data_IF_251718419760
#
_entry.id   IF_251718419760
#
_cell.length_a   1.000
_cell.length_b   1.000
_cell.length_c   1.000
_cell.angle_alpha   90.00
_cell.angle_beta   90.00
_cell.angle_gamma   90.00
#
_symmetry.space_group_name_H-M   'P 1'
#
loop_
_entity.id
_entity.type
_entity.pdbx_description
1 polymer ?
#
# COMPACT_ATOMS: atom_id res chain seq x y z
N UNK A 1 7.41 21.68 -3.70
CA UNK A 1 6.79 20.52 -3.35
C UNK A 1 5.74 20.58 -3.02
N UNK A 2 3.99 19.74 -3.02
CA UNK A 2 3.08 20.21 -2.34
C UNK A 2 3.08 19.30 -0.88
N UNK A 3 2.14 20.03 -0.09
CA UNK A 3 1.98 19.66 1.28
C UNK A 3 1.67 18.06 1.22
N UNK A 4 1.00 17.16 0.72
CA UNK A 4 0.76 16.00 0.60
C UNK A 4 2.10 15.01 0.79
N UNK A 5 2.55 15.64 -0.70
CA UNK A 5 4.14 14.92 -0.88
C UNK A 5 5.18 15.13 0.52
N UNK A 6 4.87 15.87 0.91
CA UNK A 6 5.79 16.46 2.03
C UNK A 6 5.31 15.16 3.45
N UNK A 7 4.30 15.31 3.30
CA UNK A 7 3.34 14.41 4.49
C UNK A 7 4.11 13.28 4.06
N UNK A 8 3.23 12.72 2.76
CA UNK A 8 4.03 11.17 2.32
C UNK A 8 5.34 10.93 2.65
N UNK A 9 6.25 11.94 2.73
CA UNK A 9 7.90 11.47 2.59
C UNK A 9 7.79 11.46 4.30
N UNK A 10 7.07 12.25 5.13
CA UNK A 10 7.73 12.20 6.82
C UNK A 10 6.97 10.98 7.17
N UNK A 11 5.82 10.35 6.40
CA UNK A 11 5.58 9.24 6.71
C UNK A 11 6.38 8.02 6.62
N UNK A 12 6.95 7.94 5.53
CA UNK A 12 7.75 7.10 5.12
C UNK A 12 9.45 7.30 5.75
N UNK A 13 9.81 8.10 6.07
CA UNK A 13 10.79 8.69 7.13
C UNK A 13 10.78 8.74 8.44
N UNK A 14 9.55 8.24 9.18
CA UNK A 14 8.94 8.06 10.34
C UNK A 14 9.03 5.85 10.67
N UNK A 15 8.97 5.91 9.64
CA UNK A 15 8.45 3.64 9.56
C UNK A 15 10.29 3.69 9.96
N UNK A 16 10.27 2.76 11.50
CA UNK A 16 11.46 2.03 11.97
C UNK A 16 11.17 0.58 10.71
N UNK A 17 12.48 0.62 9.68
CA UNK A 17 12.48 -0.22 9.06
C UNK A 17 13.62 -1.34 9.75
N UNK A 18 14.05 -1.08 10.81
CA UNK A 18 14.31 -1.90 11.38
C UNK A 18 13.53 -2.52 12.58
N UNK A 19 12.40 -2.38 13.03
CA UNK A 19 11.38 -3.08 13.82
C UNK A 19 10.87 -3.87 12.29
N UNK A 20 10.26 -5.43 12.67
CA UNK A 20 10.26 -6.67 12.03
C UNK A 20 9.00 -6.82 12.92
N UNK A 21 7.94 -7.21 12.41
CA UNK A 21 6.73 -7.82 12.99
C UNK A 21 6.00 -8.25 12.54
N UNK A 22 5.32 -9.98 13.21
CA UNK A 22 4.71 -11.14 11.93
C UNK A 22 3.40 -11.10 12.66
N UNK A 23 2.72 -11.55 12.20
CA UNK A 23 1.58 -12.23 12.39
C UNK A 23 0.15 -11.39 13.41
N UNK A 24 0.23 -10.04 12.97
CA UNK A 24 -0.62 -8.85 13.90
C UNK A 24 -1.99 -9.15 13.19
N UNK A 25 -2.87 -9.44 13.86
CA UNK A 25 -4.40 -9.53 13.36
C UNK A 25 -4.62 -8.44 12.30
N UNK A 26 -4.54 -6.78 12.65
CA UNK A 26 -4.59 -6.04 11.81
C UNK A 26 -4.44 -5.82 10.16
N UNK A 27 -3.00 -6.83 10.16
CA UNK A 27 -2.08 -6.89 8.89
C UNK A 27 -3.28 -7.82 7.79
N UNK A 28 -3.77 -8.56 8.64
CA UNK A 28 -4.94 -9.25 7.54
C UNK A 28 -6.56 -7.75 7.22
N UNK A 29 -6.82 -7.17 7.56
CA UNK A 29 -7.52 -6.10 7.55
C UNK A 29 -6.95 -4.81 6.53
N UNK A 30 -5.49 -4.32 7.42
CA UNK A 30 -4.91 -3.69 6.04
C UNK A 30 -4.43 -4.19 4.64
N UNK A 31 -4.17 -5.32 4.44
CA UNK A 31 -4.01 -5.82 2.99
C UNK A 31 -5.27 -6.15 2.29
N UNK A 32 -6.35 -6.68 3.01
CA UNK A 32 -7.85 -7.40 2.55
C UNK A 32 -8.03 -5.83 2.06
N UNK A 33 -8.14 -4.40 2.56
CA UNK A 33 -8.08 -2.90 2.03
C UNK A 33 -7.65 -2.85 1.22
N UNK A 34 -6.09 -2.89 0.80
CA UNK A 34 -4.84 -2.34 -0.11
C UNK A 34 -5.43 -3.38 -1.26
N UNK A 35 -5.90 -5.00 -0.80
CA UNK A 35 -6.63 -5.78 -2.44
C UNK A 35 -7.84 -5.38 -3.03
N UNK A 36 -9.00 -4.75 -2.22
CA UNK A 36 -9.84 -4.37 -2.27
C UNK A 36 -10.12 -2.99 -3.81
N UNK A 37 -9.51 -1.99 -2.42
CA UNK A 37 -9.04 -0.46 -3.31
C UNK A 37 -7.80 -0.53 -4.33
N UNK A 38 -7.24 -1.63 -4.74
CA UNK A 38 -6.40 -1.97 -5.70
C UNK A 38 -7.50 -2.51 -7.13
N UNK A 39 -8.11 -3.44 -6.53
CA UNK A 39 -9.28 -3.69 -7.68
C UNK A 39 -10.22 -2.98 -7.80
N UNK A 40 -10.82 -2.23 -7.44
CA UNK A 40 -11.51 -0.92 -7.91
C UNK A 40 -10.50 0.09 -8.74
N UNK A 41 -9.43 0.34 -8.21
CA UNK A 41 -8.37 1.05 -9.38
C UNK A 41 -8.48 0.25 -10.56
N UNK A 42 -7.73 -0.97 -10.46
CA UNK A 42 -8.10 -1.72 -11.90
C UNK A 42 -8.99 -1.76 -12.36
N UNK A 43 -10.21 -1.83 -11.93
CA UNK A 43 -11.61 -1.99 -12.74
C UNK A 43 -11.99 -0.30 -13.62
N UNK A 44 -11.49 0.07 -12.50
CA UNK A 44 -11.95 1.83 -13.10
C UNK A 44 -11.18 2.21 -14.11
N UNK A 45 -10.16 1.72 -14.39
CA UNK A 45 -9.13 1.39 -15.78
C UNK A 45 -9.58 0.51 -16.58
N UNK A 46 -10.18 -0.52 -16.30
CA UNK A 46 -10.49 -1.47 -17.48
C UNK A 46 -9.33 -1.95 -17.53
N UNK A 47 -8.46 -2.43 -16.67
CA UNK A 47 -6.52 -3.19 -17.12
C UNK A 47 -6.91 -4.29 -16.17
N UNK A 48 -7.76 -5.50 -16.98
CA UNK A 48 -7.82 -7.05 -16.61
C UNK A 48 -6.68 -7.80 -16.38
N UNK A 49 -5.84 -7.08 -17.22
CA UNK A 49 -4.04 -8.33 -17.34
C UNK A 49 -3.57 -8.46 -16.12
N UNK A 50 -3.23 -9.14 -15.87
CA UNK A 50 -2.52 -8.97 -14.52
C UNK A 50 -2.56 -8.28 -13.58
N UNK A 51 -3.46 -7.97 -12.56
CA UNK A 51 -3.48 -7.17 -11.68
C UNK A 51 -2.54 -7.66 -10.16
N UNK A 52 -1.07 -6.63 -10.05
CA UNK A 52 -0.45 -6.77 -8.93
C UNK A 52 -0.78 -6.10 -7.82
N UNK A 53 -0.23 -6.82 -6.17
CA UNK A 53 -0.35 -6.50 -5.47
C UNK A 53 0.72 -5.28 -5.17
N UNK A 54 1.79 -5.04 -5.68
CA UNK A 54 2.81 -3.93 -5.97
C UNK A 54 2.27 -3.43 -7.15
N UNK A 55 1.99 -2.45 -7.64
CA UNK A 55 1.78 -1.74 -8.66
C UNK A 55 2.26 0.12 -9.11
N UNK A 56 1.76 0.45 -10.20
CA UNK A 56 2.24 1.63 -9.98
C UNK A 56 1.09 2.55 -10.46
N UNK A 57 0.31 3.31 -9.91
CA UNK A 57 -1.02 3.90 -10.13
C UNK A 57 -0.89 4.72 -11.39
N UNK A 58 0.30 5.53 -11.24
CA UNK A 58 0.63 6.55 -12.46
C UNK A 58 0.54 5.80 -13.68
N UNK A 59 0.87 4.36 -13.70
CA UNK A 59 1.18 3.79 -14.77
C UNK A 59 0.08 3.36 -15.35
N UNK A 60 -0.94 2.56 -14.50
CA UNK A 60 -2.03 2.45 -14.64
C UNK A 60 -3.31 2.84 -15.25
N UNK A 61 -3.09 4.99 -14.60
CA UNK A 61 -3.80 5.57 -15.18
C UNK A 61 -3.33 6.25 -16.51
N UNK A 62 -2.01 6.05 -16.82
CA UNK A 62 -1.11 5.93 -18.50
C UNK A 62 -1.17 7.91 -18.00
N UNK A 63 -0.77 8.20 -16.69
CA UNK A 63 -0.09 9.63 -16.38
C UNK A 63 1.45 9.85 -16.51
N UNK A 64 1.98 10.69 -16.68
CA UNK A 64 3.28 10.72 -16.76
C UNK A 64 3.66 11.90 -15.66
N UNK A 65 4.60 11.48 -14.59
CA UNK A 65 4.71 12.50 -14.49
C UNK A 65 6.13 13.17 -14.46
N UNK A 66 6.68 14.36 -13.99
CA UNK A 66 7.72 15.34 -13.95
C UNK A 66 9.38 13.79 -13.66
N UNK A 67 10.09 14.41 -14.30
CA UNK A 67 11.26 13.66 -14.25
C UNK A 67 11.92 13.33 -13.00
N UNK A 68 12.19 14.57 -12.88
CA UNK A 68 13.05 15.35 -11.36
C UNK A 68 11.71 14.91 -10.51
N UNK A 69 10.64 14.51 -10.35
CA UNK A 69 9.53 14.31 -9.28
C UNK A 69 9.96 13.02 -8.97
N UNK A 70 10.08 11.63 -10.59
CA UNK A 70 10.30 10.82 -10.38
C UNK A 70 11.63 10.05 -9.71
N UNK A 71 12.65 10.48 -10.55
CA UNK A 71 13.73 10.80 -9.70
C UNK A 71 14.19 11.28 -8.22
N UNK A 72 13.59 11.73 -7.99
CA UNK A 72 13.19 12.38 -6.15
C UNK A 72 12.30 11.55 -5.52
N UNK A 73 11.54 10.75 -5.57
CA UNK A 73 10.73 9.46 -5.19
C UNK A 73 11.80 8.18 -5.32
N UNK A 74 12.61 7.77 -5.97
CA UNK A 74 13.55 7.00 -6.62
C UNK A 74 14.53 7.14 -4.92
N UNK A 75 15.12 8.64 -4.96
CA UNK A 75 16.40 8.59 -4.20
C UNK A 75 15.81 8.73 -2.84
N UNK A 76 14.53 9.02 -2.67
CA UNK A 76 13.68 9.21 -0.60
C UNK A 76 13.85 8.00 -0.49
N UNK A 77 13.61 6.72 -1.49
CA UNK A 77 13.32 5.54 -1.43
C UNK A 77 14.38 4.18 -1.52
N UNK A 78 15.80 5.15 -1.87
CA UNK A 78 17.26 4.56 -2.14
C UNK A 78 17.19 3.34 -0.88
N UNK A 79 17.25 4.12 -0.16
CA UNK A 79 17.72 3.10 1.55
C UNK A 79 17.19 2.02 1.76
N UNK A 80 15.56 2.01 1.04
CA UNK A 80 14.19 0.90 2.15
C UNK A 80 15.25 -0.22 0.76
N UNK A 81 15.62 -1.23 1.87
CA UNK A 81 16.59 -2.69 1.16
C UNK A 81 15.53 -3.72 0.62
N UNK A 82 13.88 -3.37 1.25
CA UNK A 82 13.18 -4.82 0.80
C UNK A 82 12.50 -4.01 -0.82
N UNK A 83 12.95 -4.68 -1.68
CA UNK A 83 12.73 -4.65 -3.20
C UNK A 83 11.08 -4.01 -2.85
N UNK A 84 10.06 -4.71 -2.63
CA UNK A 84 8.72 -4.44 -2.90
C UNK A 84 8.35 -3.71 -1.87
N UNK A 85 8.89 -3.07 -0.84
CA UNK A 85 8.49 -2.56 0.29
C UNK A 85 8.95 -0.80 -0.32
N UNK A 86 10.16 -0.94 -1.03
CA UNK A 86 10.63 -0.12 -2.28
C UNK A 86 9.69 0.78 -3.07
N UNK A 87 9.38 -0.19 -3.99
CA UNK A 87 8.38 -0.10 -4.91
C UNK A 87 6.93 0.81 -4.43
N UNK A 88 6.62 -0.24 -3.20
CA UNK A 88 5.09 0.44 -2.48
C UNK A 88 5.54 1.91 -2.06
N UNK A 89 6.84 2.47 -1.57
CA UNK A 89 6.88 3.70 -0.81
C UNK A 89 7.24 4.70 -2.39
N UNK A 90 8.08 3.98 -3.13
CA UNK A 90 7.92 5.35 -4.40
C UNK A 90 6.76 5.68 -5.34
N UNK A 91 5.64 4.44 -5.57
CA UNK A 91 4.50 4.62 -5.93
C UNK A 91 3.63 5.41 -5.08
N UNK A 92 3.53 5.25 -3.95
CA UNK A 92 2.87 6.36 -2.52
C UNK A 92 3.47 7.62 -2.63
N UNK A 93 4.19 7.94 -2.64
CA UNK A 93 5.24 9.25 -3.09
C UNK A 93 4.68 9.40 -4.14
N UNK A 94 4.57 8.76 -5.12
CA UNK A 94 4.49 9.23 -7.04
C UNK A 94 2.68 9.67 -6.72
N UNK A 95 1.98 9.23 -6.12
CA UNK A 95 0.69 9.50 -6.15
C UNK A 95 0.34 10.55 -5.08
N UNK A 96 1.00 10.58 -4.17
CA UNK A 96 0.95 11.40 -2.99
C UNK A 96 0.66 12.87 -4.28
N UNK A 97 2.65 13.13 -4.41
CA UNK A 97 2.40 13.57 -5.31
C UNK A 97 1.21 14.82 -6.23
N UNK A 98 0.84 13.84 -7.28
CA UNK A 98 -0.35 13.79 -7.79
C UNK A 98 -1.47 14.18 -6.86
N UNK A 99 -2.29 14.12 -5.97
CA UNK A 99 -3.03 14.34 -5.19
C UNK A 99 -2.93 15.82 -4.58
N UNK A 100 -1.40 15.99 -4.10
CA UNK A 100 -1.29 17.84 -4.35
C UNK A 100 -1.38 18.40 -4.95
N UNK A 101 -1.34 18.10 -6.49
CA UNK A 101 -1.49 19.01 -7.76
C UNK A 101 -3.16 19.09 -8.20
N UNK A 102 -3.53 18.03 -7.28
CA UNK A 102 -5.24 18.19 -7.41
C UNK A 102 -5.67 17.65 -8.80
N UNK A 103 -4.91 16.64 -9.08
CA UNK A 103 -4.45 15.51 -10.43
C UNK A 103 -6.37 14.81 -9.85
N UNK A 104 -7.49 14.36 -11.01
CA UNK A 104 -8.85 14.63 -10.18
C UNK A 104 -8.77 13.01 -10.38
N UNK A 105 -8.12 12.24 -10.72
CA UNK A 105 -8.00 10.83 -10.73
C UNK A 105 -7.62 10.39 -9.03
N UNK A 106 -5.94 11.28 -8.69
CA UNK A 106 -5.35 10.96 -7.78
C UNK A 106 -6.57 11.47 -6.37
N UNK A 107 -7.27 13.04 -6.51
CA UNK A 107 -7.85 12.90 -5.73
C UNK A 107 -8.63 12.07 -5.42
N UNK A 108 -9.11 11.64 -6.34
CA UNK A 108 -10.77 10.41 -6.45
C UNK A 108 -10.24 9.06 -6.01
N UNK A 109 -8.75 8.42 -5.66
CA UNK A 109 -8.19 7.22 -5.05
C UNK A 109 -7.34 7.97 -3.94
N UNK A 110 -7.15 8.75 -3.36
CA UNK A 110 -6.34 9.43 -2.48
C UNK A 110 -5.54 8.70 -1.32
N UNK A 111 -6.33 7.66 -1.16
CA UNK A 111 -6.20 6.35 0.10
C UNK A 111 -5.76 5.08 -0.48
N UNK A 112 -5.61 5.37 -1.69
CA UNK A 112 -5.28 3.76 -2.11
C UNK A 112 -3.84 3.11 -1.83
N UNK A 113 -2.83 3.83 -1.14
CA UNK A 113 -1.67 3.09 -0.66
C UNK A 113 -1.73 2.81 0.81
N UNK A 114 -2.67 3.93 1.52
CA UNK A 114 -2.57 4.35 2.78
C UNK A 114 -2.87 2.92 3.54
N UNK A 115 -3.30 2.04 3.21
CA UNK A 115 -3.47 0.74 4.25
C UNK A 115 -1.84 -0.15 4.28
N UNK A 116 -1.01 0.15 2.83
CA UNK A 116 0.19 -0.87 3.13
C UNK A 116 1.39 0.29 3.81
N UNK A 117 0.91 1.71 4.12
CA UNK A 117 2.00 2.49 4.66
C UNK A 117 1.24 2.03 6.34
N UNK A 118 0.35 2.08 6.55
CA UNK A 118 -0.23 1.68 8.20
C UNK A 118 0.51 0.35 8.31
N UNK A 119 0.31 -0.83 7.46
CA UNK A 119 1.43 -2.13 7.61
C UNK A 119 2.42 -1.82 7.85
N UNK A 120 2.99 -0.92 7.01
CA UNK A 120 4.85 -0.97 7.36
C UNK A 120 4.85 0.02 8.44
N UNK A 121 4.51 0.79 9.16
CA UNK A 121 4.01 1.33 10.36
C UNK A 121 4.18 0.46 11.43
N UNK A 122 3.32 -0.46 11.33
CA UNK A 122 2.78 -1.54 12.26
C UNK A 122 4.24 -2.50 12.82
N UNK A 123 5.25 -2.91 11.36
CA UNK A 123 6.26 -3.48 11.42
C UNK A 123 6.21 -4.77 10.17
N UNK A 124 5.03 -4.59 9.99
CA UNK A 124 4.73 -5.53 8.39
C UNK A 124 5.65 -5.42 6.97
N UNK A 125 5.98 -6.14 6.62
CA UNK A 125 6.83 -6.09 5.38
C UNK A 125 6.24 -6.83 4.57
N UNK A 126 6.56 -6.78 3.19
CA UNK A 126 6.54 -7.57 2.16
C UNK A 126 7.84 -8.26 1.64
N UNK A 127 8.01 -9.36 1.19
CA UNK A 127 8.95 -9.89 0.87
C UNK A 127 8.60 -11.25 0.10
N UNK A 128 9.85 -11.98 -0.59
CA UNK A 128 9.46 -12.77 -1.72
C UNK A 128 9.83 -14.09 -1.40
N UNK A 129 9.00 -15.19 -1.03
CA UNK A 129 9.60 -16.23 -0.76
C UNK A 129 8.53 -17.77 -1.96
N UNK A 130 9.81 -18.49 -2.17
CA UNK A 130 8.83 -19.50 -3.58
C UNK A 130 7.76 -19.16 -4.21
N UNK A 131 8.13 -18.29 -4.55
CA UNK A 131 6.91 -17.98 -5.71
C UNK A 131 5.60 -16.78 -5.26
N UNK A 132 5.71 -16.97 -3.37
CA UNK A 132 4.38 -15.85 -2.85
C UNK A 132 5.12 -14.84 -2.49
N UNK A 133 4.33 -13.74 -2.14
CA UNK A 133 4.45 -12.43 -1.33
C UNK A 133 4.12 -13.30 0.25
N UNK A 134 5.07 -12.46 1.21
CA UNK A 134 4.92 -13.00 2.49
C UNK A 134 4.51 -11.40 3.42
N UNK A 135 3.86 -11.22 3.79
CA UNK A 135 3.14 -9.83 4.07
C UNK A 135 2.95 -9.77 5.59
N UNK A 136 3.48 -9.36 6.09
CA UNK A 136 3.38 -9.28 7.68
C UNK A 136 3.32 -10.90 8.09
N UNK A 137 3.78 -12.04 7.54
CA UNK A 137 3.50 -13.24 8.23
C UNK A 137 2.45 -13.80 7.17
N UNK A 138 1.90 -13.16 6.47
CA UNK A 138 0.57 -13.83 5.63
C UNK A 138 1.11 -14.05 3.92
N UNK A 139 0.95 -15.45 3.50
CA UNK A 139 1.62 -16.06 2.17
C UNK A 139 0.62 -15.24 1.34
N UNK A 140 0.69 -14.59 -0.09
CA UNK A 140 -0.17 -14.38 -0.55
C UNK A 140 0.47 -14.90 -2.35
N UNK A 141 -0.34 -14.45 -3.26
CA UNK A 141 -0.10 -14.45 -4.34
C UNK A 141 0.30 -12.89 -5.08
N UNK A 142 1.12 -13.02 -5.72
CA UNK A 142 1.58 -11.61 -6.27
C UNK A 142 0.76 -11.26 -6.99
N UNK A 143 -0.68 -11.88 -7.85
CA UNK A 143 -1.20 -11.04 -8.72
C UNK A 143 -3.02 -11.26 -7.45
N UNK A 144 -3.49 -10.23 -7.89
CA UNK A 144 -4.81 -9.73 -7.22
C UNK A 144 -6.34 -9.95 -8.05
N UNK A 145 -6.69 -11.11 -7.19
CA UNK A 145 -8.21 -11.84 -7.85
C UNK A 145 -8.94 -10.52 -8.11
N UNK A 146 -9.60 -10.41 -9.27
CA UNK A 146 -10.64 -9.05 -9.79
C UNK A 146 -11.83 -9.62 -8.90
N UNK A 147 -12.14 -10.51 -8.12
CA UNK A 147 -13.08 -10.17 -7.30
C UNK A 147 -13.09 -9.59 -5.75
N UNK A 148 -11.97 -9.22 -5.61
CA UNK A 148 -11.59 -8.64 -4.40
C UNK A 148 -12.04 -6.42 -4.32
N UNK A 149 -12.74 -6.15 -5.68
CA UNK A 149 -13.51 -5.13 -6.26
C UNK A 149 -15.01 -5.31 -4.97
N UNK A 150 -16.02 -6.42 -5.11
CA UNK A 150 -16.76 -6.67 -3.99
C UNK A 150 -16.98 -7.12 -2.78
N UNK A 151 -15.38 -7.32 -1.72
CA UNK A 151 -15.50 -7.18 -1.06
C UNK A 151 -16.16 -5.87 -0.20
N UNK A 152 -16.38 -5.61 0.90
CA UNK A 152 -16.94 -4.89 1.64
C UNK A 152 -15.55 -3.98 2.45
N UNK A 153 -15.78 -2.91 2.26
CA UNK A 153 -14.44 -2.07 3.24
C UNK A 153 -14.52 -2.03 4.71
N UNK A 154 -13.11 -2.02 5.15
CA UNK A 154 -13.42 -2.83 6.64
C UNK A 154 -12.60 -1.25 6.92
N UNK A 155 -12.81 -1.11 8.18
CA UNK A 155 -12.21 -0.17 8.78
C UNK A 155 -10.68 -0.13 8.99
N UNK A 156 -9.94 1.01 8.96
CA UNK A 156 -8.65 0.69 8.77
C UNK A 156 -8.31 2.15 9.71
N UNK A 157 -9.32 2.77 10.82
CA UNK A 157 -9.25 3.76 11.65
C UNK A 157 -7.68 3.25 12.68
N UNK A 158 -6.74 3.71 13.15
CA UNK A 158 -6.19 3.35 14.20
C UNK A 158 -6.80 2.55 15.45
N UNK A 159 -7.58 3.87 15.90
CA UNK A 159 -8.52 3.22 17.24
C UNK A 159 -8.77 1.42 17.44
N UNK A 160 -9.41 1.23 15.38
CA UNK A 160 -9.98 0.54 15.47
C UNK A 160 -8.67 -1.29 15.34
N UNK A 161 -7.39 -0.62 14.61
CA UNK A 161 -6.38 -1.58 14.42
C UNK A 161 -5.84 -1.99 15.92
N UNK A 162 -5.78 -1.52 16.51
CA UNK A 162 -4.81 -1.05 17.63
C UNK A 162 -5.98 -2.26 18.46
N UNK A 163 -7.46 -1.82 18.36
CA UNK A 163 -8.56 -2.64 19.19
C UNK A 163 -8.04 -3.91 18.65
N UNK A 164 -7.88 -4.42 17.73
CA UNK A 164 -8.10 -5.71 16.88
C UNK A 164 -6.57 -6.46 17.41
N UNK A 165 -5.54 -5.99 17.32
CA UNK A 165 -3.86 -6.04 17.70
C UNK A 165 -4.02 -6.69 19.61
N UNK A 166 -4.82 -5.52 19.93
CA UNK A 166 -4.75 -6.17 21.59
C UNK A 166 -5.51 -7.06 21.73
N UNK A 167 -6.60 -7.37 21.30
CA UNK A 167 -7.59 -8.43 21.64
C UNK A 167 -8.22 -9.60 21.29
N UNK A 168 -6.83 -10.01 20.28
CA UNK A 168 -7.24 -11.05 19.48
C UNK A 168 -7.15 -12.40 19.54
N UNK A 169 -7.82 -12.66 20.91
CA UNK A 169 -7.54 -14.79 21.73
C UNK A 169 -8.64 -15.17 20.49
N UNK A 170 -9.74 -14.34 19.41
CA UNK A 170 -10.80 -14.81 19.28
C UNK A 170 -11.07 -14.84 17.54
N UNK A 171 -10.27 -14.71 16.87
CA UNK A 171 -10.12 -14.69 15.35
C UNK A 171 -9.61 -16.43 14.90
N UNK A 172 -9.08 -16.84 15.77
CA UNK A 172 -8.93 -18.45 15.53
C UNK A 172 -9.84 -19.59 14.93
N UNK A 173 -10.93 -19.09 14.76
CA UNK A 173 -12.20 -19.64 13.87
C UNK A 173 -13.16 -19.40 13.14
N UNK A 174 -12.07 -18.68 11.43
CA UNK A 174 -12.67 -18.85 10.57
C UNK A 174 -11.77 -19.67 9.47
#
# INVERSE_FOLDING_TARGET
MNKIFEEAKCIIQDINWSHREFNRPSYVILLSEHLRRGSLFYDYFHKDSMRTLVYSATKLADIQLPANISDNCEELTRTIELRFVRQMCTHYLEWAYLIGEGVPTAVKFQELYVPMMKLFERGGRIQYHHGQLIIGGISRSQFIPSDFSQVESKDTSDSYLDYIDNNDSDMKSL
#
